data_IF_103342965969
#
_entry.id   IF_103342965969
#
_cell.length_a   1.000
_cell.length_b   1.000
_cell.length_c   1.000
_cell.angle_alpha   90.00
_cell.angle_beta   90.00
_cell.angle_gamma   90.00
#
_symmetry.space_group_name_H-M   'P 1'
#
loop_
_entity.id
_entity.type
_entity.pdbx_description
1 polymer ?
#
# COMPACT_ATOMS: atom_id res chain seq x y z
N UNK A 1 -7.92 53.36 -6.01
CA UNK A 1 -7.00 52.69 -7.22
C UNK A 1 -5.95 51.94 -6.05
N UNK A 2 -5.77 50.69 -6.65
CA UNK A 2 -4.12 50.11 -6.90
C UNK A 2 -3.35 50.15 -5.03
N UNK A 3 -3.81 48.60 -4.40
CA UNK A 3 -3.12 48.24 -3.81
C UNK A 3 -2.59 46.75 -3.98
N UNK A 4 -1.25 46.88 -4.47
CA UNK A 4 -0.40 45.61 -5.11
C UNK A 4 -0.09 44.59 -3.87
N UNK A 5 -0.96 43.81 -3.54
CA UNK A 5 -0.19 42.29 -2.55
C UNK A 5 0.67 41.77 -3.50
N UNK A 6 1.89 42.02 -3.33
CA UNK A 6 2.99 41.03 -3.79
C UNK A 6 3.04 39.83 -3.06
N UNK A 7 2.68 38.68 -3.28
CA UNK A 7 2.87 37.24 -2.94
C UNK A 7 4.19 37.03 -1.85
N UNK A 8 4.37 37.16 -0.64
CA UNK A 8 5.02 36.34 0.05
C UNK A 8 5.36 35.16 -0.17
N UNK A 9 6.69 34.34 -0.57
CA UNK A 9 7.24 33.43 -0.41
C UNK A 9 7.06 32.90 0.63
N UNK A 10 6.55 31.76 1.26
CA UNK A 10 6.51 30.81 2.14
C UNK A 10 7.71 30.37 2.60
N UNK A 11 8.39 30.83 3.47
CA UNK A 11 10.18 30.53 3.87
C UNK A 11 9.85 29.52 4.62
N UNK A 12 10.11 28.12 4.44
CA UNK A 12 9.43 26.83 5.28
C UNK A 12 11.09 27.11 6.28
N UNK A 13 10.97 27.21 7.39
CA UNK A 13 11.71 27.61 8.60
C UNK A 13 12.15 26.17 8.95
N UNK A 14 13.52 25.07 8.16
CA UNK A 14 13.88 24.11 8.90
C UNK A 14 14.74 24.21 9.88
N UNK A 15 14.40 23.36 11.02
CA UNK A 15 15.17 23.65 12.22
C UNK A 15 16.21 22.14 12.04
N UNK A 16 17.49 22.65 11.52
CA UNK A 16 18.32 21.82 12.16
C UNK A 16 18.78 21.84 13.07
N UNK A 17 19.07 20.36 13.51
CA UNK A 17 19.50 19.86 14.70
C UNK A 17 21.04 20.15 14.93
N UNK A 18 21.47 20.63 15.78
CA UNK A 18 22.77 21.09 15.94
C UNK A 18 23.55 20.00 17.13
N UNK A 19 24.17 18.89 16.70
CA UNK A 19 24.96 17.91 17.40
C UNK A 19 26.41 18.71 17.86
N UNK A 20 26.68 19.12 19.19
CA UNK A 20 27.62 19.21 20.35
C UNK A 20 28.63 17.80 20.38
N UNK A 21 29.87 18.07 19.66
CA UNK A 21 31.31 17.57 20.29
C UNK A 21 32.07 18.09 21.07
N UNK A 22 32.77 17.36 21.49
CA UNK A 22 33.09 18.11 22.75
C UNK A 22 34.54 19.07 22.32
N UNK A 23 34.87 19.11 20.96
CA UNK A 23 35.92 20.15 20.47
C UNK A 23 34.97 21.38 19.61
N UNK A 24 33.46 21.61 19.74
CA UNK A 24 33.05 22.67 19.64
C UNK A 24 33.18 22.98 17.95
N UNK A 25 33.30 21.65 16.98
CA UNK A 25 32.95 22.03 16.11
C UNK A 25 31.35 21.76 15.72
N UNK A 26 30.52 22.77 14.93
CA UNK A 26 29.47 23.00 14.85
C UNK A 26 29.08 22.30 13.36
N UNK A 27 28.91 21.02 13.55
CA UNK A 27 28.16 20.96 12.02
C UNK A 27 26.87 20.86 11.70
N UNK A 28 26.76 21.73 11.01
CA UNK A 28 25.42 21.85 10.46
C UNK A 28 25.08 21.01 9.59
N UNK A 29 24.06 19.96 10.44
CA UNK A 29 23.61 19.73 9.05
C UNK A 29 22.93 19.82 8.58
N UNK A 30 23.11 19.79 7.25
CA UNK A 30 22.17 20.58 5.94
C UNK A 30 20.96 19.04 5.80
N UNK A 31 19.74 20.08 6.15
CA UNK A 31 19.03 19.03 6.00
C UNK A 31 18.38 18.27 4.75
N UNK A 32 18.60 16.76 3.84
CA UNK A 32 19.24 16.67 3.11
C UNK A 32 17.82 17.46 2.20
N UNK A 33 17.91 17.37 0.58
CA UNK A 33 16.72 17.72 0.07
C UNK A 33 15.81 16.74 -0.17
N UNK A 34 14.77 17.15 -0.53
CA UNK A 34 13.34 15.44 -0.53
C UNK A 34 13.79 14.72 -1.97
N UNK A 35 14.29 15.72 -2.30
CA UNK A 35 14.87 15.04 -3.73
C UNK A 35 16.36 13.70 -3.68
N UNK A 36 17.05 14.44 -2.80
CA UNK A 36 17.94 13.53 -2.67
C UNK A 36 17.57 12.45 -1.70
N UNK A 37 16.71 12.12 -0.87
CA UNK A 37 16.23 10.73 -0.01
C UNK A 37 15.00 10.05 -1.23
N UNK A 38 14.35 10.70 -2.35
CA UNK A 38 13.64 10.02 -3.26
C UNK A 38 14.60 9.36 -4.46
N UNK A 39 15.34 9.97 -4.53
CA UNK A 39 16.24 9.60 -5.43
C UNK A 39 17.75 8.69 -4.86
N UNK A 40 18.16 8.23 -4.02
CA UNK A 40 18.79 7.80 -3.10
C UNK A 40 18.63 6.12 -3.03
N UNK A 41 19.49 5.37 -3.29
CA UNK A 41 19.74 4.55 -3.56
C UNK A 41 20.21 4.03 -2.36
N UNK A 42 19.66 2.79 -1.74
CA UNK A 42 19.76 2.47 -0.04
C UNK A 42 20.23 0.63 -0.43
N UNK A 43 21.47 0.51 -0.68
CA UNK A 43 22.25 -0.95 -0.95
C UNK A 43 21.65 -1.65 -0.04
N UNK A 44 21.88 -1.32 1.16
CA UNK A 44 21.26 -2.19 2.25
C UNK A 44 19.44 -2.52 2.21
N UNK A 45 18.63 -2.16 1.49
CA UNK A 45 17.83 -2.34 1.54
C UNK A 45 17.42 -3.02 0.30
N UNK A 46 18.34 -2.82 -0.73
CA UNK A 46 18.67 -3.89 -1.77
C UNK A 46 18.65 -5.11 -1.77
N UNK A 47 19.72 -5.21 -1.23
CA UNK A 47 20.52 -6.39 -0.19
C UNK A 47 19.56 -7.42 0.80
N UNK A 48 18.55 -6.54 1.02
CA UNK A 48 17.61 -7.52 2.28
C UNK A 48 16.81 -7.89 1.47
N UNK A 49 16.07 -7.00 0.51
CA UNK A 49 15.27 -7.35 -0.56
C UNK A 49 15.45 -8.78 -1.39
N UNK A 50 16.74 -8.79 -1.91
CA UNK A 50 17.58 -9.81 -3.01
C UNK A 50 17.26 -11.13 -1.80
N UNK A 51 18.01 -10.68 -1.21
CA UNK A 51 18.53 -12.41 -0.05
C UNK A 51 17.08 -12.83 1.00
N UNK A 52 16.28 -11.77 1.30
CA UNK A 52 14.89 -12.47 1.70
C UNK A 52 13.28 -12.54 0.72
N UNK A 53 13.67 -11.94 -0.33
CA UNK A 53 12.56 -12.18 -1.48
C UNK A 53 11.49 -14.08 -1.18
N UNK A 54 12.46 -14.85 -1.38
CA UNK A 54 12.19 -16.25 -1.41
C UNK A 54 11.65 -16.42 -0.32
N UNK A 55 11.89 -16.29 0.83
CA UNK A 55 11.45 -16.73 2.11
C UNK A 55 10.08 -15.88 2.32
N UNK A 56 10.27 -14.32 2.13
CA UNK A 56 8.86 -13.34 2.26
C UNK A 56 7.73 -14.27 1.67
N UNK A 57 7.93 -14.40 0.30
CA UNK A 57 6.96 -15.02 -0.74
C UNK A 57 6.54 -16.43 0.16
N UNK A 58 7.34 -17.27 0.58
CA UNK A 58 6.96 -19.23 0.95
C UNK A 58 6.33 -18.70 2.33
N UNK A 59 6.60 -17.56 2.55
CA UNK A 59 5.54 -16.93 4.45
C UNK A 59 4.78 -16.85 4.35
N UNK A 60 4.52 -15.76 2.87
CA UNK A 60 2.91 -15.47 2.12
C UNK A 60 1.76 -16.30 1.99
N UNK A 61 2.55 -17.67 1.23
CA UNK A 61 1.88 -18.77 0.69
C UNK A 61 1.57 -19.44 1.72
N UNK A 62 2.25 -19.89 2.65
CA UNK A 62 2.25 -20.79 4.09
C UNK A 62 1.21 -20.04 4.67
N UNK A 63 0.87 -19.00 5.21
CA UNK A 63 0.08 -18.37 5.98
C UNK A 63 -1.25 -18.00 5.62
N UNK A 64 -0.94 -17.47 4.31
CA UNK A 64 -2.33 -16.94 3.59
C UNK A 64 -3.27 -18.20 2.38
N UNK A 65 -2.66 -19.32 2.33
CA UNK A 65 -3.15 -20.65 1.40
C UNK A 65 -3.00 -20.35 0.38
N UNK A 66 -1.99 -19.65 -0.30
CA UNK A 66 -2.03 -19.12 -1.57
C UNK A 66 -0.66 -19.56 -2.48
N UNK A 67 -0.97 -19.62 -3.60
CA UNK A 67 0.26 -19.86 -4.56
C UNK A 67 0.61 -19.11 -5.45
N UNK A 68 1.82 -18.48 -5.28
CA UNK A 68 2.41 -17.22 -6.67
C UNK A 68 2.80 -18.45 -7.98
N UNK A 69 1.84 -17.50 -8.90
CA UNK A 69 2.09 -18.29 -10.38
C UNK A 69 3.30 -18.25 -10.63
N UNK A 70 4.31 -17.12 -10.31
CA UNK A 70 5.49 -16.92 -11.16
C UNK A 70 6.20 -16.24 -9.70
N UNK A 71 7.67 -16.46 -9.92
CA UNK A 71 8.23 -15.65 -9.05
C UNK A 71 8.90 -14.15 -9.26
N UNK A 72 8.59 -13.23 -8.58
CA UNK A 72 9.06 -11.79 -9.23
C UNK A 72 10.84 -11.75 -9.63
N UNK A 73 10.50 -10.48 -11.04
CA UNK A 73 11.85 -10.78 -11.20
C UNK A 73 12.46 -9.55 -11.51
N UNK A 74 11.53 -8.49 -11.77
CA UNK A 74 12.59 -7.17 -11.72
C UNK A 74 11.90 -5.85 -10.87
N UNK A 75 13.20 -5.42 -10.07
CA UNK A 75 12.73 -3.97 -9.13
C UNK A 75 14.13 -3.46 -9.31
N UNK A 76 13.19 -2.21 -9.10
CA UNK A 76 14.02 -1.27 -9.11
C UNK A 76 13.72 -0.50 -8.03
N UNK A 77 14.73 0.14 -7.45
CA UNK A 77 14.82 0.82 -6.31
C UNK A 77 14.95 2.32 -6.03
N UNK A 78 13.95 2.86 -7.22
CA UNK A 78 14.78 4.31 -7.52
C UNK A 78 12.84 3.99 -8.06
N UNK A 79 11.97 5.07 -7.20
CA UNK A 79 10.38 5.26 -7.60
C UNK A 79 10.41 6.18 -9.37
N UNK A 80 9.74 5.79 -9.91
CA UNK A 80 9.55 6.55 -11.21
C UNK A 80 9.04 8.05 -11.20
N UNK A 81 10.02 9.10 -11.67
CA UNK A 81 10.11 10.40 -11.31
C UNK A 81 9.32 11.34 -11.05
N UNK A 82 8.14 11.40 -10.76
CA UNK A 82 6.95 12.04 -10.49
C UNK A 82 6.31 11.41 -9.30
N UNK A 83 6.68 10.75 -8.24
CA UNK A 83 5.97 10.30 -6.85
C UNK A 83 6.08 11.34 -6.02
N UNK A 84 5.07 11.37 -5.21
CA UNK A 84 5.00 11.79 -3.38
C UNK A 84 5.63 10.95 -3.09
N UNK A 85 6.54 11.54 -1.73
CA UNK A 85 7.04 10.91 -0.58
C UNK A 85 6.15 10.06 -0.07
N UNK A 86 4.86 10.41 -0.01
CA UNK A 86 4.17 9.32 0.57
C UNK A 86 3.65 7.55 -0.19
N UNK A 87 4.84 7.39 -0.99
CA UNK A 87 4.52 6.34 -1.75
C UNK A 87 5.70 5.26 -1.64
N UNK A 88 5.66 4.52 -0.77
CA UNK A 88 6.82 3.76 -0.47
C UNK A 88 7.10 2.84 -0.99
N UNK A 89 6.85 1.64 -1.82
CA UNK A 89 6.31 0.68 -2.56
C UNK A 89 5.15 1.31 -3.97
N UNK A 90 6.01 0.59 -4.87
CA UNK A 90 4.89 0.13 -6.06
C UNK A 90 5.24 -0.66 -7.13
N UNK A 91 4.15 -1.83 -6.84
CA UNK A 91 3.67 -2.82 -8.23
C UNK A 91 3.28 -2.16 -9.38
N UNK A 92 4.13 -2.32 -10.90
CA UNK A 92 3.85 -1.98 -12.01
C UNK A 92 3.26 -2.91 -12.96
N UNK A 93 2.10 -3.80 -12.98
CA UNK A 93 1.61 -4.66 -13.71
C UNK A 93 1.86 -5.06 -15.34
N UNK A 94 2.05 -3.41 -15.80
CA UNK A 94 2.35 -3.09 -17.30
C UNK A 94 3.80 -3.76 -17.35
N UNK A 95 5.08 -3.50 -16.07
CA UNK A 95 5.82 -3.92 -16.67
C UNK A 95 6.47 -4.78 -15.84
N UNK A 96 5.43 -5.24 -14.76
CA UNK A 96 5.86 -6.53 -13.82
C UNK A 96 7.14 -6.39 -13.21
N UNK A 97 7.59 -4.95 -12.27
CA UNK A 97 8.22 -4.00 -11.79
C UNK A 97 7.35 -3.78 -10.60
N UNK A 98 8.65 -3.65 -10.08
CA UNK A 98 8.57 -3.35 -8.72
C UNK A 98 9.54 -1.67 -8.14
N UNK A 99 8.70 -0.85 -7.86
CA UNK A 99 9.50 0.01 -7.62
C UNK A 99 9.60 0.31 -5.91
N UNK A 100 11.12 0.46 -5.26
CA UNK A 100 10.76 0.97 -3.72
C UNK A 100 11.54 2.17 -3.29
N UNK A 101 11.00 3.01 -3.03
CA UNK A 101 12.18 4.28 -2.59
C UNK A 101 12.76 4.01 -1.32
N UNK A 102 14.02 3.18 -1.31
CA UNK A 102 14.81 3.14 -0.39
C UNK A 102 15.45 3.77 0.47
N UNK A 103 16.01 5.08 -0.02
CA UNK A 103 16.30 5.97 0.91
C UNK A 103 15.13 6.03 1.79
N UNK A 104 14.20 5.65 2.14
CA UNK A 104 13.46 6.05 3.10
C UNK A 104 13.11 4.38 3.89
N UNK A 105 13.54 3.76 3.49
CA UNK A 105 12.64 2.20 4.01
C UNK A 105 13.88 2.27 5.04
N UNK A 106 13.90 1.27 5.91
CA UNK A 106 14.42 0.47 7.21
C UNK A 106 14.39 -1.12 7.20
N UNK A 107 15.63 -1.57 7.39
CA UNK A 107 16.04 -3.02 7.75
C UNK A 107 15.33 -3.40 8.94
N UNK A 108 14.99 -4.29 8.96
CA UNK A 108 14.29 -5.46 10.37
C UNK A 108 15.76 -5.42 11.42
N UNK A 109 17.04 -5.37 10.91
CA UNK A 109 18.28 -5.10 11.59
C UNK A 109 18.37 -3.11 11.72
N UNK A 110 18.59 -3.08 13.10
CA UNK A 110 18.96 -1.91 13.18
C UNK A 110 20.46 -1.59 12.80
N UNK A 111 20.54 -0.56 12.15
CA UNK A 111 22.27 -0.25 11.43
C UNK A 111 21.67 1.54 11.90
N UNK A 112 22.99 2.22 11.69
CA UNK A 112 23.12 3.70 12.19
C UNK A 112 23.07 4.38 10.71
N UNK A 113 22.34 3.71 9.98
CA UNK A 113 21.85 4.35 8.27
C UNK A 113 20.08 4.65 8.65
N UNK A 114 19.26 4.03 9.08
CA UNK A 114 18.45 3.44 9.81
C UNK A 114 17.30 4.78 10.85
N UNK A 115 18.81 4.92 11.69
CA UNK A 115 18.63 6.11 12.60
C UNK A 115 18.71 7.77 12.20
N UNK A 116 19.62 7.97 10.63
CA UNK A 116 19.71 9.27 10.50
C UNK A 116 18.42 9.61 9.28
N UNK A 117 18.15 8.16 8.72
CA UNK A 117 16.65 8.45 7.17
C UNK A 117 15.80 8.19 8.57
N UNK A 118 15.50 8.10 9.83
CA UNK A 118 14.16 8.48 10.52
C UNK A 118 14.05 9.87 11.09
N UNK A 119 15.73 10.10 11.19
CA UNK A 119 15.61 11.79 11.56
C UNK A 119 15.66 12.61 10.42
N UNK A 120 16.45 12.43 9.28
CA UNK A 120 16.00 13.59 7.98
C UNK A 120 14.58 13.10 7.91
N UNK A 121 13.39 12.01 7.57
CA UNK A 121 12.11 11.55 7.26
C UNK A 121 11.51 12.17 8.18
N UNK A 122 12.10 12.33 9.44
CA UNK A 122 10.63 13.03 10.48
C UNK A 122 10.16 11.80 11.21
N UNK A 123 10.58 10.67 11.34
CA UNK A 123 10.24 9.41 11.39
C UNK A 123 9.21 8.55 10.48
N UNK A 124 9.54 8.84 9.06
CA UNK A 124 8.53 8.64 8.29
C UNK A 124 9.08 7.24 7.46
N UNK A 125 9.75 6.39 8.46
CA UNK A 125 10.75 5.28 7.94
C UNK A 125 9.24 4.17 7.90
N UNK A 126 9.52 3.12 6.85
CA UNK A 126 8.76 2.02 6.92
C UNK A 126 9.73 0.74 6.67
N UNK A 127 9.16 -0.36 7.53
CA UNK A 127 9.94 -1.64 7.24
C UNK A 127 9.87 -2.07 5.95
N UNK A 128 11.03 -2.36 5.47
CA UNK A 128 11.10 -2.93 4.01
C UNK A 128 10.53 -4.09 3.86
N UNK A 129 10.68 -5.32 4.70
CA UNK A 129 9.57 -6.53 4.69
C UNK A 129 8.16 -6.24 4.65
N UNK A 130 7.80 -5.19 4.90
CA UNK A 130 6.12 -4.67 5.39
C UNK A 130 5.98 -4.00 3.93
N UNK A 131 6.78 -3.20 3.01
CA UNK A 131 6.37 -2.67 2.07
C UNK A 131 6.08 -3.80 0.83
N UNK A 132 7.50 -4.89 1.11
CA UNK A 132 7.45 -5.80 0.27
C UNK A 132 6.28 -6.72 0.26
N UNK A 133 5.91 -7.02 1.67
CA UNK A 133 4.21 -7.89 1.84
C UNK A 133 3.63 -7.31 0.79
N UNK A 134 3.31 -5.61 1.15
CA UNK A 134 1.88 -4.95 0.77
C UNK A 134 2.26 -5.07 -1.26
N UNK A 135 3.50 -5.22 -1.62
CA UNK A 135 3.50 -5.13 -3.03
C UNK A 135 2.74 -6.10 -4.01
N UNK A 136 3.49 -7.48 -3.08
CA UNK A 136 3.44 -8.81 -3.74
C UNK A 136 1.79 -9.08 -3.62
N UNK A 137 1.53 -8.48 -2.62
CA UNK A 137 -0.21 -8.63 -2.88
C UNK A 137 -0.80 -8.15 -4.14
N UNK A 138 -0.54 -7.31 -4.61
CA UNK A 138 -0.92 -6.70 -6.00
C UNK A 138 -0.23 -7.34 -7.11
N UNK A 139 1.27 -7.88 -6.68
CA UNK A 139 1.73 -8.68 -8.36
C UNK A 139 0.41 -10.19 -8.03
N UNK A 140 0.27 -10.50 -6.72
CA UNK A 140 -0.35 -11.93 -7.24
C UNK A 140 -2.05 -11.90 -7.55
N UNK A 141 -2.73 -10.52 -7.12
CA UNK A 141 -3.90 -10.06 -7.71
C UNK A 141 -3.74 -10.29 -9.09
N UNK A 142 -2.71 -9.41 -9.69
CA UNK A 142 -2.66 -9.09 -11.31
C UNK A 142 -2.33 -10.65 -11.87
N UNK A 143 -1.28 -11.76 -11.37
CA UNK A 143 -1.23 -12.93 -11.74
C UNK A 143 -2.22 -13.76 -11.85
N UNK A 144 -3.39 -13.83 -10.29
CA UNK A 144 -4.21 -14.58 -10.55
C UNK A 144 -5.27 -14.12 -11.58
N UNK A 145 -5.26 -13.13 -11.74
CA UNK A 145 -6.52 -12.31 -12.88
C UNK A 145 -6.01 -12.89 -13.83
N UNK A 146 -4.80 -12.56 -14.18
CA UNK A 146 -3.84 -13.39 -15.95
C UNK A 146 -4.21 -14.38 -15.80
N UNK A 147 -4.18 -15.67 -14.67
CA UNK A 147 -4.39 -17.38 -14.92
C UNK A 147 -5.85 -17.47 -15.18
N UNK A 148 -6.78 -16.35 -14.61
CA UNK A 148 -7.87 -16.33 -14.48
C UNK A 148 -8.59 -16.16 -16.24
N UNK A 149 -7.77 -16.07 -17.54
CA UNK A 149 -7.69 -15.44 -18.26
C UNK A 149 -8.62 -13.69 -18.11
N UNK A 150 -8.44 -13.33 -17.38
CA UNK A 150 -8.81 -12.24 -17.59
C UNK A 150 -8.40 -11.01 -17.18
N UNK A 151 -6.70 -11.19 -18.14
CA UNK A 151 -5.92 -10.04 -18.19
C UNK A 151 -5.54 -9.11 -17.08
N UNK A 152 -4.63 -7.71 -16.85
CA UNK A 152 -4.04 -7.01 -16.02
C UNK A 152 -5.04 -6.67 -14.71
N UNK A 153 -4.78 -6.80 -14.17
CA UNK A 153 -5.43 -6.23 -12.57
C UNK A 153 -4.48 -5.10 -11.67
N UNK A 154 -5.52 -4.09 -11.66
CA UNK A 154 -6.67 -3.83 -11.38
C UNK A 154 -6.82 -3.23 -13.15
N UNK A 155 -7.52 -3.68 -13.79
CA UNK A 155 -8.03 -3.04 -14.70
C UNK A 155 -8.98 -1.03 -15.06
N UNK A 156 -8.20 -0.29 -15.34
CA UNK A 156 -8.97 0.66 -14.70
C UNK A 156 -9.66 1.24 -16.17
N UNK A 157 -9.35 0.37 -17.49
CA UNK A 157 -9.87 0.98 -19.11
C UNK A 157 -11.41 1.08 -19.00
N UNK A 158 -11.63 2.04 -19.52
CA UNK A 158 -13.27 2.40 -19.53
C UNK A 158 -14.33 2.13 -18.55
N UNK A 159 -13.52 2.46 -17.05
CA UNK A 159 -14.67 2.23 -16.01
C UNK A 159 -15.39 3.38 -15.38
N UNK A 160 -16.34 3.82 -15.28
CA UNK A 160 -16.40 4.98 -14.51
C UNK A 160 -15.67 5.61 -13.02
N UNK A 161 -16.02 6.80 -12.50
CA UNK A 161 -14.92 6.84 -11.15
C UNK A 161 -15.48 6.16 -10.34
N UNK A 162 -16.89 5.88 -9.83
CA UNK A 162 -17.62 4.96 -8.81
C UNK A 162 -16.27 2.89 -8.93
N UNK A 163 -16.46 2.78 -9.84
CA UNK A 163 -15.74 1.59 -10.34
C UNK A 163 -14.51 1.19 -10.38
N UNK A 164 -13.87 2.50 -10.37
CA UNK A 164 -12.49 2.41 -10.20
C UNK A 164 -11.71 3.16 -8.76
N UNK A 165 -12.62 4.26 -8.40
CA UNK A 165 -12.40 3.82 -6.47
C UNK A 165 -13.00 2.93 -5.74
N UNK A 166 -14.05 1.77 -5.91
CA UNK A 166 -14.11 0.82 -5.22
C UNK A 166 -13.13 -0.57 -6.13
N UNK A 167 -12.89 -0.79 -7.03
CA UNK A 167 -11.53 -1.33 -7.43
C UNK A 167 -10.43 -0.91 -6.49
N UNK A 168 -9.89 0.38 -6.64
CA UNK A 168 -8.85 1.14 -6.02
C UNK A 168 -8.97 0.13 -4.17
N UNK A 169 -10.59 0.51 -3.52
CA UNK A 169 -10.19 0.00 -2.34
C UNK A 169 -10.40 -1.37 -2.10
N UNK A 170 -10.78 -2.10 -3.10
CA UNK A 170 -10.23 -3.91 -2.93
C UNK A 170 -8.93 -4.20 -2.97
N UNK A 171 -8.35 -3.01 -4.14
CA UNK A 171 -6.72 -3.32 -4.25
C UNK A 171 -5.61 -3.06 -3.17
N UNK A 172 -6.21 -1.90 -2.50
CA UNK A 172 -5.20 -1.57 -1.56
C UNK A 172 -5.57 -2.06 -0.57
N UNK A 173 -7.16 -2.67 -0.22
CA UNK A 173 -7.47 -3.86 1.36
C UNK A 173 -7.17 -4.47 1.14
N UNK A 174 -7.30 -5.69 -0.18
CA UNK A 174 -6.19 -7.28 -0.50
C UNK A 174 -4.64 -6.51 0.27
N UNK A 175 -4.12 -6.07 0.11
CA UNK A 175 -2.47 -5.70 0.20
C UNK A 175 -2.29 -5.53 1.03
N UNK A 176 -3.43 -4.93 2.36
CA UNK A 176 -2.99 -4.58 3.71
C UNK A 176 -3.70 -5.53 4.05
N UNK A 177 -4.59 -6.29 4.10
CA UNK A 177 -4.60 -7.75 4.37
C UNK A 177 -3.69 -8.95 4.00
N UNK A 178 -2.57 -8.59 3.27
CA UNK A 178 -1.29 -9.54 3.16
C UNK A 178 -0.36 -9.09 4.52
N UNK A 179 -0.14 -7.57 4.39
CA UNK A 179 0.66 -7.08 5.23
C UNK A 179 0.58 -7.07 6.45
N UNK A 180 -0.72 -6.92 7.34
CA UNK A 180 -1.07 -6.95 8.00
C UNK A 180 -1.21 -8.28 8.87
N UNK A 181 -1.80 -9.17 8.09
CA UNK A 181 -1.93 -10.93 8.40
C UNK A 181 -0.64 -11.08 8.97
N UNK A 182 0.62 -10.98 7.74
CA UNK A 182 2.02 -11.61 7.92
C UNK A 182 2.80 -10.76 9.13
N UNK A 183 2.24 -9.39 9.34
CA UNK A 183 3.35 -8.88 10.26
C UNK A 183 2.44 -8.15 12.01
N UNK A 184 1.04 -9.63 11.90
CA UNK A 184 0.53 -9.48 13.02
C UNK A 184 -0.78 -7.86 13.60
N UNK A 185 -0.64 -7.15 12.33
CA UNK A 185 -1.63 -5.76 12.19
C UNK A 185 -3.05 -6.26 12.64
N UNK A 186 -3.87 -5.40 13.32
CA UNK A 186 -4.95 -5.57 13.83
C UNK A 186 -5.91 -4.64 12.98
N UNK A 187 -7.04 -4.98 12.70
CA UNK A 187 -8.24 -3.91 12.37
C UNK A 187 -8.49 -2.64 13.42
N UNK A 188 -7.72 -1.99 12.75
CA UNK A 188 -7.94 -0.44 13.92
C UNK A 188 -8.69 0.32 12.98
N UNK A 189 -9.83 -0.01 12.39
CA UNK A 189 -10.99 0.70 11.23
C UNK A 189 -12.43 0.40 11.75
N UNK A 190 -13.31 1.11 12.69
CA UNK A 190 -14.27 0.85 12.82
C UNK A 190 -15.40 1.58 11.86
N UNK A 191 -16.72 0.47 11.50
CA UNK A 191 -18.27 0.63 10.39
C UNK A 191 -18.64 2.55 11.31
N UNK A 192 -18.06 2.84 12.47
CA UNK A 192 -18.38 4.18 12.02
C UNK A 192 -17.67 5.24 11.10
N UNK A 193 -16.36 5.00 10.99
CA UNK A 193 -15.32 5.71 10.27
C UNK A 193 -15.95 5.45 8.60
N UNK A 194 -16.78 4.84 8.01
CA UNK A 194 -17.14 4.20 7.05
C UNK A 194 -17.91 5.53 6.39
N UNK A 195 -17.76 5.88 5.39
CA UNK A 195 -19.31 6.85 5.01
C UNK A 195 -20.26 6.64 4.83
N UNK A 196 -21.33 7.12 5.53
CA UNK A 196 -22.34 6.62 4.95
C UNK A 196 -23.18 7.07 3.75
N UNK A 197 -22.54 8.43 3.30
CA UNK A 197 -22.59 9.25 1.85
C UNK A 197 -21.74 9.04 0.77
N UNK A 198 -22.02 9.14 -0.31
CA UNK A 198 -20.67 9.21 -1.11
C UNK A 198 -20.13 10.42 -1.40
N UNK A 199 -20.34 11.91 -0.89
CA UNK A 199 -19.87 12.90 -0.30
C UNK A 199 -18.61 13.06 0.53
N UNK A 200 -18.95 11.26 1.22
CA UNK A 200 -18.10 11.26 2.66
C UNK A 200 -16.29 10.66 2.06
N UNK A 201 -16.77 9.98 0.98
CA UNK A 201 -15.83 9.16 0.16
C UNK A 201 -14.69 10.07 -0.62
N UNK A 202 -15.15 11.33 -0.98
CA UNK A 202 -14.49 12.85 -1.83
C UNK A 202 -14.67 13.97 -1.08
N UNK A 203 -15.11 14.32 0.24
CA UNK A 203 -14.99 15.55 0.58
C UNK A 203 -13.79 15.91 1.56
N UNK A 204 -13.11 15.08 1.72
CA UNK A 204 -12.24 14.96 3.05
C UNK A 204 -10.42 15.33 2.41
N UNK A 205 -10.18 16.02 3.25
CA UNK A 205 -8.65 16.07 3.44
C UNK A 205 -7.71 14.72 2.96
N UNK A 206 -6.78 14.85 1.66
CA UNK A 206 -6.12 13.56 1.29
C UNK A 206 -6.21 12.69 2.15
N UNK A 207 -5.76 12.82 3.50
CA UNK A 207 -5.53 12.06 4.52
C UNK A 207 -7.12 11.06 5.17
N UNK A 208 -7.75 11.20 4.73
CA UNK A 208 -9.31 10.71 4.89
C UNK A 208 -9.44 9.35 3.88
N UNK A 209 -9.41 10.45 2.79
CA UNK A 209 -9.42 9.27 1.99
C UNK A 209 -8.21 8.18 1.61
N UNK A 210 -7.20 8.27 1.92
CA UNK A 210 -6.00 7.43 2.04
C UNK A 210 -6.76 6.32 3.47
N UNK A 211 -7.21 6.73 4.61
CA UNK A 211 -7.27 5.88 5.91
C UNK A 211 -8.64 5.04 4.65
N UNK A 212 -9.37 5.51 4.20
CA UNK A 212 -10.75 4.98 4.10
C UNK A 212 -10.32 3.78 2.66
N UNK A 213 -9.09 3.76 2.03
CA UNK A 213 -8.87 2.71 0.83
C UNK A 213 -7.60 2.20 1.52
N UNK A 214 -6.98 2.30 2.16
CA UNK A 214 -6.09 1.15 2.70
C UNK A 214 -7.09 0.69 4.21
N UNK A 215 -7.01 1.36 5.51
CA UNK A 215 -7.71 0.79 6.71
C UNK A 215 -9.01 0.14 6.60
N UNK A 216 -9.73 1.02 5.87
CA UNK A 216 -11.73 0.80 5.53
C UNK A 216 -11.21 -0.61 4.16
N UNK A 217 -10.78 -0.29 3.38
CA UNK A 217 -10.33 -1.60 2.25
C UNK A 217 -10.01 -2.81 3.28
N UNK A 218 -8.67 -2.86 3.88
CA UNK A 218 -8.66 -4.31 4.75
C UNK A 218 -9.87 -4.31 5.30
N UNK A 219 -10.66 -3.10 6.32
CA UNK A 219 -11.88 -4.10 7.32
C UNK A 219 -13.31 -4.38 5.83
N UNK A 220 -13.01 -3.87 4.81
CA UNK A 220 -13.87 -4.54 3.51
C UNK A 220 -13.66 -5.76 3.31
N UNK A 221 -12.27 -6.36 3.69
CA UNK A 221 -12.29 -7.57 2.43
C UNK A 221 -11.92 -8.73 3.46
N UNK A 222 -11.32 -8.34 4.72
CA UNK A 222 -10.71 -9.12 5.73
C UNK A 222 -11.56 -10.17 5.94
N UNK A 223 -13.25 -9.88 6.50
CA UNK A 223 -13.98 -10.86 6.59
C UNK A 223 -14.21 -11.88 5.30
N UNK A 224 -14.05 -11.42 4.47
CA UNK A 224 -14.27 -12.17 3.23
C UNK A 224 -13.16 -13.05 3.26
N UNK A 225 -11.99 -12.78 2.83
CA UNK A 225 -11.04 -13.43 2.75
C UNK A 225 -10.39 -14.22 3.78
N UNK A 226 -10.54 -14.35 5.39
CA UNK A 226 -10.67 -15.19 6.23
C UNK A 226 -11.50 -16.23 6.22
N UNK A 227 -12.48 -16.10 5.63
CA UNK A 227 -13.26 -17.24 5.43
C UNK A 227 -13.47 -18.19 4.47
N UNK A 228 -12.76 -17.59 3.24
CA UNK A 228 -12.67 -18.27 2.21
C UNK A 228 -11.28 -18.05 0.97
N UNK A 229 -10.61 -17.77 1.71
CA UNK A 229 -9.40 -17.47 2.01
C UNK A 229 -8.64 -17.03 -0.06
N UNK A 230 -8.10 -17.56 -0.68
CA UNK A 230 -7.94 -17.68 -2.20
C UNK A 230 -9.24 -17.13 -2.94
N UNK A 231 -10.10 -18.01 -3.07
CA UNK A 231 -11.67 -17.57 -3.20
C UNK A 231 -12.14 -16.24 -3.23
N UNK A 232 -12.12 -15.99 -1.69
CA UNK A 232 -12.17 -14.73 -1.20
C UNK A 232 -11.80 -13.53 -2.49
N UNK A 233 -10.32 -13.91 -2.48
CA UNK A 233 -9.98 -12.51 -3.11
C UNK A 233 -10.36 -12.27 -4.75
N UNK A 234 -10.50 -13.88 -5.32
CA UNK A 234 -11.25 -13.88 -6.85
C UNK A 234 -12.43 -13.28 -6.63
N UNK A 235 -13.20 -13.30 -5.89
CA UNK A 235 -14.56 -13.03 -5.92
C UNK A 235 -14.25 -11.26 -5.49
N UNK A 236 -13.76 -10.73 -4.98
CA UNK A 236 -13.50 -9.40 -4.69
C UNK A 236 -13.38 -8.84 -5.74
N UNK A 237 -12.10 -9.05 -6.54
CA UNK A 237 -11.35 -8.64 -7.95
C UNK A 237 -12.65 -8.12 -8.61
N UNK A 238 -13.44 -9.20 -8.95
CA UNK A 238 -14.53 -9.16 -9.57
C UNK A 238 -15.90 -8.56 -9.74
N UNK A 239 -16.64 -8.30 -8.70
CA UNK A 239 -17.81 -8.16 -7.34
C UNK A 239 -17.56 -7.01 -6.82
N UNK A 240 -16.80 -5.92 -7.30
CA UNK A 240 -16.58 -4.72 -6.11
C UNK A 240 -17.84 -4.09 -6.12
N UNK A 241 -17.89 -3.38 -4.55
CA UNK A 241 -19.20 -2.96 -4.16
C UNK A 241 -20.18 -1.74 -5.15
N UNK A 242 -20.93 -2.28 -5.24
CA UNK A 242 -21.90 -1.40 -6.44
C UNK A 242 -21.97 0.26 -5.84
N UNK A 243 -22.61 1.54 -6.27
CA UNK A 243 -22.57 2.63 -6.07
C UNK A 243 -23.47 2.54 -4.78
N UNK A 244 -24.27 2.05 -4.48
CA UNK A 244 -25.66 1.91 -3.18
C UNK A 244 -24.88 0.83 -2.29
N UNK A 245 -23.89 0.11 -2.81
CA UNK A 245 -23.19 -0.76 -1.42
C UNK A 245 -22.31 -0.31 -0.86
N UNK A 246 -21.49 0.31 -1.46
CA UNK A 246 -20.37 1.49 -1.00
C UNK A 246 -20.91 2.17 0.14
N UNK A 247 -22.09 2.81 0.62
CA UNK A 247 -22.04 3.40 1.46
C UNK A 247 -22.84 2.29 2.07
N UNK A 248 -22.88 1.19 2.23
CA UNK A 248 -23.76 0.09 3.34
C UNK A 248 -22.65 -0.78 3.09
N UNK A 249 -21.35 -0.55 3.95
CA UNK A 249 -20.43 -1.74 4.16
C UNK A 249 -20.98 -3.10 4.19
N UNK A 250 -21.57 -3.06 5.91
CA UNK A 250 -22.29 -4.41 6.21
C UNK A 250 -23.10 -5.18 5.35
N UNK A 251 -24.02 -4.98 4.18
CA UNK A 251 -25.12 -5.63 3.28
C UNK A 251 -24.12 -5.60 1.87
N UNK A 252 -22.58 -5.03 1.87
CA UNK A 252 -22.08 -5.59 1.03
C UNK A 252 -21.50 -7.04 1.39
N UNK A 253 -21.06 -6.72 2.50
CA UNK A 253 -20.13 -8.08 3.01
C UNK A 253 -21.33 -9.66 3.39
N UNK A 254 -22.32 -9.10 3.60
CA UNK A 254 -23.43 -10.16 3.31
C UNK A 254 -23.33 -10.79 2.43
N UNK A 255 -23.79 -9.89 1.21
CA UNK A 255 -24.48 -10.27 -0.21
C UNK A 255 -23.33 -11.33 -0.20
N UNK A 256 -21.43 -10.86 -0.51
CA UNK A 256 -20.69 -11.59 -1.15
C UNK A 256 -20.51 -12.50 -0.01
N UNK A 257 -20.86 -12.48 0.93
CA UNK A 257 -20.64 -14.08 1.90
C UNK A 257 -21.38 -15.08 1.84
N UNK A 258 -22.83 -14.96 1.55
CA UNK A 258 -23.82 -15.47 1.21
C UNK A 258 -23.59 -16.11 -0.44
N UNK A 259 -23.07 -15.26 -1.19
CA UNK A 259 -22.75 -15.60 -2.89
C UNK A 259 -21.56 -16.79 -2.57
N UNK A 260 -20.82 -16.57 -1.80
CA UNK A 260 -19.58 -17.28 -1.79
C UNK A 260 -20.04 -18.85 -1.35
N UNK A 261 -20.58 -18.87 -0.27
CA UNK A 261 -21.01 -19.90 0.26
C UNK A 261 -21.99 -20.69 -0.26
N UNK A 262 -22.97 -20.21 -1.49
CA UNK A 262 -23.71 -21.16 -2.35
C UNK A 262 -22.56 -21.59 -3.27
N UNK A 263 -21.74 -20.61 -3.59
CA UNK A 263 -20.33 -21.31 -4.88
C UNK A 263 -20.24 -21.78 -4.19
N UNK A 264 -19.44 -22.05 -2.91
CA UNK A 264 -18.34 -23.17 -2.53
C UNK A 264 -19.17 -24.52 -2.42
N UNK A 265 -20.49 -24.43 -1.73
CA UNK A 265 -21.61 -25.61 -1.99
C UNK A 265 -21.82 -26.35 -3.05
N UNK A 266 -21.81 -25.57 -4.26
CA UNK A 266 -22.09 -26.44 -5.59
C UNK A 266 -20.88 -26.93 -5.83
N UNK A 267 -19.68 -26.62 -5.89
CA UNK A 267 -18.41 -27.13 -6.35
C UNK A 267 -18.24 -28.37 -5.41
N UNK A 268 -19.15 -28.40 -4.59
CA UNK A 268 -18.89 -29.92 -3.27
C UNK A 268 -19.75 -30.85 -3.90
N UNK A 269 -20.66 -30.66 -4.74
CA UNK A 269 -21.68 -31.40 -5.46
C UNK A 269 -21.43 -32.34 -6.34
N UNK A 270 -20.42 -31.46 -7.23
CA UNK A 270 -19.89 -31.90 -8.78
C UNK A 270 -18.70 -32.88 -8.64
#
# INVERSE_FOLDING_TARGET
MGLTVKKAKKIFLLSSAISLTPLGHYYILRPFSEDFLINKRDPDVQEYIEENLEQIIQAQEEKLGISYPTFPKNFNYILPSNNNLNILGLYDHKTNTFFFQSGILTTPGFNFGDFFASIATFGKTEEAKRIVDHELAHYYCDNLSESLERGSWPDYRYKDQITIFTLKIISEGTAMYFENTLNGGEDDFNDSEWPTEFNGFFSGVYSLNNRIIYQGGYHLVKPIIDKFGQKGIEYLMFNPPRYLELIKLPKYQERIMKELSEKVAQEKEE
#
